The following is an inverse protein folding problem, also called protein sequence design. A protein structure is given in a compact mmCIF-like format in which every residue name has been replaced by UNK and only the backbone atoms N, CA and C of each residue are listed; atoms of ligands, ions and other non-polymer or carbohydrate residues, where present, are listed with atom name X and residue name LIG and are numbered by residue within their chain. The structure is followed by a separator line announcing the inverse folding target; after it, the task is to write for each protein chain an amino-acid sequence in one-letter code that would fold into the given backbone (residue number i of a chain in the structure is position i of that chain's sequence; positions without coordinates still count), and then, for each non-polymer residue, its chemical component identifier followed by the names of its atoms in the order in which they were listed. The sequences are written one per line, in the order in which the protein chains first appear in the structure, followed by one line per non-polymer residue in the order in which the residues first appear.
data_IF_907980058276
#
_entry.id   IF_907980058276
#
_cell.length_a   1.000
_cell.length_b   1.000
_cell.length_c   1.000
_cell.angle_alpha   90.00
_cell.angle_beta   90.00
_cell.angle_gamma   90.00
#
_symmetry.space_group_name_H-M   'P 1'
#
loop_
_entity.id
_entity.type
_entity.pdbx_description
1 polymer ?
#
# COMPACT_ATOMS: atom_id res chain seq x y z
N UNK A 1 11.64 36.67 10.63
CA UNK A 1 11.08 37.63 12.32
C UNK A 1 11.97 36.61 13.08
N UNK A 2 12.50 37.37 13.99
CA UNK A 2 13.49 37.03 15.06
C UNK A 2 12.85 37.23 16.66
N UNK A 3 12.73 36.04 17.64
CA UNK A 3 12.07 36.32 18.79
C UNK A 3 13.06 35.62 19.65
N UNK A 4 13.65 35.84 20.86
CA UNK A 4 14.45 35.59 22.16
C UNK A 4 13.78 35.98 23.83
N UNK A 5 13.77 34.99 23.82
CA UNK A 5 13.10 35.09 25.67
C UNK A 5 14.25 34.17 26.57
N UNK A 6 14.30 34.47 27.57
CA UNK A 6 15.09 33.42 28.44
C UNK A 6 14.33 32.50 29.47
N UNK A 7 14.24 31.59 29.80
CA UNK A 7 13.56 30.98 30.87
C UNK A 7 14.51 30.45 32.07
N UNK A 8 14.04 30.66 33.22
CA UNK A 8 14.25 30.09 34.60
C UNK A 8 14.32 28.36 34.35
N UNK A 9 14.79 27.69 35.42
CA UNK A 9 14.32 26.53 35.55
C UNK A 9 12.97 26.45 36.40
N UNK A 10 12.30 25.59 35.64
CA UNK A 10 10.85 25.33 35.89
C UNK A 10 10.09 26.17 35.40
N UNK A 11 10.49 27.13 34.30
CA UNK A 11 9.27 28.30 33.75
C UNK A 11 9.08 27.12 32.41
N UNK A 12 7.96 27.79 32.05
CA UNK A 12 7.13 27.17 30.78
C UNK A 12 6.83 28.66 29.52
N UNK A 13 7.25 28.41 28.43
CA UNK A 13 6.89 28.90 27.25
C UNK A 13 6.00 28.21 26.21
N UNK A 14 4.86 28.98 25.67
CA UNK A 14 4.27 27.63 24.49
C UNK A 14 4.19 29.06 23.54
N UNK A 15 4.50 28.60 22.38
CA UNK A 15 3.97 28.99 21.04
C UNK A 15 2.89 28.96 20.45
N UNK A 16 1.64 28.80 19.23
CA UNK A 16 0.96 28.57 18.66
C UNK A 16 0.97 28.61 17.13
N UNK A 17 1.19 28.05 16.47
CA UNK A 17 1.31 28.11 15.14
C UNK A 17 0.16 28.32 14.71
N UNK A 18 -0.53 28.91 13.67
CA UNK A 18 -2.31 29.01 13.11
C UNK A 18 -2.17 28.79 11.78
N UNK A 19 -2.68 28.04 11.13
CA UNK A 19 -2.78 27.98 9.47
C UNK A 19 -4.08 28.23 9.02
N UNK A 20 -4.66 29.18 8.40
CA UNK A 20 -6.07 29.39 7.85
C UNK A 20 -5.80 29.64 6.11
N UNK A 21 -6.51 29.57 5.27
CA UNK A 21 -6.91 30.30 4.27
C UNK A 21 -6.85 31.96 4.57
N UNK A 22 -6.37 32.63 4.05
CA UNK A 22 -6.33 34.32 4.19
C UNK A 22 -7.74 34.90 3.63
N UNK A 23 -8.92 34.14 2.77
CA UNK A 23 -9.76 34.63 2.70
C UNK A 23 -11.26 33.76 3.26
N UNK A 24 -10.43 33.21 4.64
CA UNK A 24 -11.49 32.68 5.87
C UNK A 24 -11.33 33.63 6.91
N UNK A 25 -12.26 33.82 7.68
CA UNK A 25 -12.26 33.90 9.00
C UNK A 25 -10.80 33.34 10.64
N UNK A 26 -10.11 34.21 10.38
CA UNK A 26 -9.12 33.68 11.45
C UNK A 26 -9.52 32.83 12.45
N UNK A 27 -8.95 31.43 12.75
CA UNK A 27 -9.59 30.35 13.69
C UNK A 27 -9.54 31.71 15.75
N UNK A 28 -10.18 31.19 16.22
CA UNK A 28 -9.56 31.37 17.37
C UNK A 28 -8.33 30.79 17.90
N UNK A 29 -7.53 31.87 18.96
CA UNK A 29 -6.74 31.52 19.25
C UNK A 29 -7.05 30.05 20.96
N UNK A 30 -5.92 29.25 20.56
CA UNK A 30 -5.93 28.29 21.31
C UNK A 30 -5.00 28.25 22.37
N UNK A 31 -5.66 27.31 23.90
CA UNK A 31 -4.97 27.50 24.89
C UNK A 31 -4.01 26.33 24.39
N UNK A 32 -2.51 26.20 24.73
CA UNK A 32 -1.53 25.01 23.96
C UNK A 32 -1.76 23.95 25.04
N UNK A 33 -2.04 24.40 26.09
CA UNK A 33 -1.69 23.03 26.91
C UNK A 33 -3.57 22.65 27.67
N UNK A 34 -4.30 23.02 26.67
CA UNK A 34 -5.79 22.44 27.32
C UNK A 34 -5.56 21.79 25.79
N UNK A 35 -5.20 22.42 24.79
CA UNK A 35 -5.30 21.50 23.38
C UNK A 35 -4.18 20.40 23.16
N UNK A 36 -2.98 20.28 24.30
CA UNK A 36 -2.57 19.34 24.31
C UNK A 36 -3.20 18.10 25.12
N UNK A 37 -3.54 18.19 26.36
CA UNK A 37 -4.36 17.87 26.88
C UNK A 37 -5.53 17.36 26.56
N UNK A 38 -6.12 17.46 25.70
CA UNK A 38 -7.56 17.50 24.55
C UNK A 38 -7.15 16.57 23.85
N UNK A 39 -5.87 16.84 23.17
CA UNK A 39 -5.30 15.67 21.65
C UNK A 39 -4.86 13.94 22.33
N UNK A 40 -3.74 14.16 23.66
CA UNK A 40 -3.76 13.51 24.45
C UNK A 40 -4.87 12.45 25.04
N UNK A 41 -6.08 12.90 25.31
CA UNK A 41 -7.04 12.20 26.11
C UNK A 41 -8.24 11.40 24.86
N UNK A 42 -8.01 12.16 23.43
CA UNK A 42 -8.97 11.74 22.43
C UNK A 42 -7.97 10.73 21.73
N UNK A 43 -6.46 10.49 21.37
CA UNK A 43 -5.50 9.64 20.90
C UNK A 43 -5.79 8.56 22.11
N UNK A 44 -5.52 8.66 23.33
CA UNK A 44 -5.83 7.21 24.47
C UNK A 44 -7.23 6.99 23.99
N UNK A 45 -8.13 7.91 23.89
CA UNK A 45 -10.01 7.45 23.65
C UNK A 45 -9.75 6.39 22.63
N UNK A 46 -9.08 7.06 21.10
CA UNK A 46 -9.13 6.18 20.04
C UNK A 46 -8.58 5.12 19.82
N UNK A 47 -7.45 4.81 20.61
CA UNK A 47 -6.76 3.60 20.76
C UNK A 47 -7.04 2.82 21.48
N UNK A 48 -7.95 3.37 22.48
CA UNK A 48 -8.93 1.78 23.42
C UNK A 48 -9.96 0.87 22.32
N UNK A 49 -9.94 1.98 21.40
CA UNK A 49 -10.98 0.96 20.35
C UNK A 49 -9.97 -0.38 19.36
N UNK A 50 -8.92 -0.51 19.66
CA UNK A 50 -8.36 -1.48 19.00
C UNK A 50 -8.55 -2.99 19.38
N UNK A 51 -8.92 -3.71 18.75
CA UNK A 51 -9.28 -5.18 19.37
C UNK A 51 -8.19 -6.06 19.24
N UNK A 52 -7.00 -5.61 18.71
CA UNK A 52 -5.60 -6.16 18.83
C UNK A 52 -5.19 -6.18 20.25
N UNK A 53 -5.23 -7.70 20.39
CA UNK A 53 -4.54 -7.65 22.02
C UNK A 53 -3.58 -9.03 21.93
N UNK A 54 -3.14 -9.27 20.63
CA UNK A 54 -1.79 -10.22 20.44
C UNK A 54 -0.14 -9.47 20.71
N UNK A 55 0.83 -10.27 20.26
CA UNK A 55 2.12 -10.02 20.74
C UNK A 55 2.37 -8.41 20.07
N UNK A 56 3.51 -7.79 20.59
CA UNK A 56 3.65 -6.32 19.88
C UNK A 56 2.57 -5.19 19.54
N UNK A 57 1.26 -5.61 20.57
CA UNK A 57 0.37 -4.56 20.65
C UNK A 57 0.95 -3.09 20.51
N UNK A 58 1.98 -2.96 21.31
CA UNK A 58 2.25 -1.55 21.36
C UNK A 58 2.38 -0.86 19.73
N UNK A 59 3.58 -1.81 18.96
CA UNK A 59 3.58 -1.56 17.78
C UNK A 59 2.93 -1.10 16.31
N UNK A 60 1.86 -2.32 16.72
CA UNK A 60 0.27 -2.61 16.23
C UNK A 60 -0.41 -0.85 16.35
N UNK A 61 -0.41 -0.50 17.65
CA UNK A 61 -1.34 0.53 18.19
C UNK A 61 -0.90 1.44 17.33
N UNK A 62 1.13 1.57 17.48
CA UNK A 62 1.61 2.98 17.15
C UNK A 62 1.70 2.76 15.86
N UNK A 63 1.47 1.97 15.14
CA UNK A 63 0.83 2.00 13.47
C UNK A 63 -0.76 2.42 12.93
N UNK A 64 -0.76 2.12 13.90
CA UNK A 64 -2.77 2.46 13.71
C UNK A 64 -2.87 3.36 13.73
N UNK A 65 -2.15 4.53 14.48
CA UNK A 65 -1.96 6.11 14.96
C UNK A 65 -1.63 6.65 13.75
N UNK A 66 -0.49 6.39 13.52
CA UNK A 66 0.39 6.68 12.10
C UNK A 66 -0.70 6.44 10.92
N UNK A 67 -1.48 5.60 10.79
CA UNK A 67 -2.23 5.33 9.63
C UNK A 67 -3.79 6.22 9.91
N UNK A 68 -3.56 6.85 10.96
CA UNK A 68 -5.11 7.64 11.50
C UNK A 68 -4.48 9.22 11.07
N UNK A 69 -3.13 9.24 11.58
CA UNK A 69 -2.71 10.26 11.19
C UNK A 69 -2.68 11.00 9.84
N UNK A 70 -2.59 9.57 8.80
CA UNK A 70 -2.45 9.94 7.48
C UNK A 70 -3.67 10.18 6.67
N UNK A 71 -4.95 10.02 7.41
CA UNK A 71 -6.37 9.80 7.17
C UNK A 71 -6.45 11.29 7.20
N UNK A 72 -7.08 12.14 5.81
CA UNK A 72 -7.41 13.28 5.61
C UNK A 72 -8.63 13.20 6.33
N UNK A 73 -9.29 13.82 7.03
CA UNK A 73 -10.40 13.80 8.27
C UNK A 73 -11.70 13.96 7.50
N UNK A 74 -11.59 15.18 6.49
CA UNK A 74 -12.89 15.63 6.09
C UNK A 74 -13.19 14.84 4.63
N UNK A 75 -12.20 13.42 4.60
CA UNK A 75 -12.80 12.70 3.10
C UNK A 75 -12.54 11.99 3.23
N UNK A 76 -11.72 11.51 4.46
CA UNK A 76 -11.26 9.80 4.61
C UNK A 76 -10.23 9.20 4.04
N UNK A 77 -9.32 10.14 3.05
CA UNK A 77 -8.29 9.33 2.19
C UNK A 77 -7.21 9.60 2.69
N UNK A 78 -6.36 8.00 2.46
CA UNK A 78 -5.19 8.36 3.62
C UNK A 78 -3.60 8.32 2.36
N UNK A 79 -3.17 9.09 2.99
CA UNK A 79 -1.95 9.82 1.96
C UNK A 79 -0.86 8.31 2.10
N UNK A 80 0.09 7.95 0.97
CA UNK A 80 1.07 7.08 1.29
C UNK A 80 2.26 7.57 2.09
N UNK A 81 2.05 8.68 2.31
CA UNK A 81 3.05 9.45 3.41
C UNK A 81 2.88 11.28 3.49
N UNK A 82 3.10 11.63 4.21
CA UNK A 82 3.05 13.03 4.63
C UNK A 82 4.43 13.70 3.61
N UNK A 83 5.10 13.33 3.24
CA UNK A 83 6.20 13.42 2.79
C UNK A 83 6.21 13.61 0.81
N UNK A 84 7.69 14.63 0.36
CA UNK A 84 7.89 14.51 -0.96
C UNK A 84 9.17 14.75 -1.08
N UNK A 85 10.07 13.23 -1.95
CA UNK A 85 11.17 13.57 -2.39
C UNK A 85 12.06 12.99 -1.27
N UNK A 86 11.91 12.18 -0.37
CA UNK A 86 12.82 11.87 0.48
C UNK A 86 13.13 10.62 -0.67
N UNK A 87 14.88 10.31 -0.11
CA UNK A 87 15.38 9.25 -1.76
C UNK A 87 15.40 8.03 -1.21
N UNK A 88 15.17 7.33 -1.83
CA UNK A 88 15.41 5.44 -1.57
C UNK A 88 16.51 5.29 -1.70
N UNK A 89 17.60 5.77 -2.24
CA UNK A 89 18.77 6.42 -1.83
C UNK A 89 19.63 7.24 -1.87
N UNK A 90 20.63 7.58 -0.75
CA UNK A 90 20.97 9.13 -0.67
C UNK A 90 22.05 9.37 -2.06
N UNK A 91 21.78 10.60 -2.48
CA UNK A 91 22.48 11.22 -3.58
C UNK A 91 21.68 10.93 -4.97
N UNK A 92 20.27 9.80 -4.68
CA UNK A 92 19.97 8.82 -5.85
C UNK A 92 18.70 9.79 -6.33
N UNK A 93 18.62 9.15 -7.51
CA UNK A 93 17.64 9.99 -8.34
C UNK A 93 15.73 9.71 -8.22
N UNK A 94 15.68 8.40 -7.52
CA UNK A 94 14.20 7.90 -6.74
C UNK A 94 14.15 8.65 -5.52
N UNK A 95 13.90 10.26 -6.34
CA UNK A 95 12.99 10.90 -5.08
C UNK A 95 11.49 11.05 -5.29
N UNK A 96 10.70 10.79 -5.00
CA UNK A 96 9.26 10.59 -5.00
C UNK A 96 8.31 11.72 -4.25
N UNK A 97 7.50 12.25 -4.90
CA UNK A 97 5.87 12.69 -3.97
C UNK A 97 4.45 11.70 -3.55
N UNK A 98 4.94 11.21 -2.38
CA UNK A 98 3.75 10.27 -1.51
C UNK A 98 2.25 11.04 -1.35
N UNK A 99 2.49 12.45 -0.90
CA UNK A 99 1.11 12.97 -0.43
C UNK A 99 -0.55 12.72 -1.01
N UNK A 100 -0.10 11.86 -1.95
CA UNK A 100 -1.07 11.03 -2.40
C UNK A 100 -1.73 10.07 -1.81
N UNK A 101 -3.43 9.41 -2.05
CA UNK A 101 -4.25 8.80 -1.88
C UNK A 101 -3.88 7.47 -3.31
N UNK A 102 -3.27 6.29 -2.96
CA UNK A 102 -3.18 5.08 -3.42
C UNK A 102 -4.03 4.61 -3.52
N UNK A 103 -4.59 3.81 -4.38
CA UNK A 103 -5.13 2.65 -4.75
C UNK A 103 -5.12 1.78 -4.31
N UNK A 104 -3.81 1.20 -4.24
CA UNK A 104 -3.57 -0.36 -4.50
C UNK A 104 -2.99 -0.58 -2.57
N UNK A 105 -3.43 0.84 -2.29
CA UNK A 105 -2.97 0.27 -0.53
C UNK A 105 -4.39 -0.12 0.00
N UNK A 106 -5.50 0.18 -0.87
CA UNK A 106 -6.74 0.25 -0.40
C UNK A 106 -7.35 -1.09 0.09
N UNK A 107 -6.80 -2.49 -0.30
CA UNK A 107 -7.38 -3.59 0.08
C UNK A 107 -6.87 -3.39 1.83
N UNK A 108 -5.40 -3.43 1.69
CA UNK A 108 -4.49 -3.71 3.11
C UNK A 108 -5.12 -2.70 3.97
N UNK A 109 -5.44 -1.18 3.49
CA UNK A 109 -5.75 -0.28 4.85
C UNK A 109 -7.10 -0.80 5.09
N UNK A 110 -8.39 -1.06 4.66
CA UNK A 110 -9.87 -1.44 4.55
C UNK A 110 -9.53 -2.67 5.63
N UNK A 111 -9.23 -3.71 5.18
CA UNK A 111 -8.98 -5.40 6.22
C UNK A 111 -8.18 -4.84 7.90
N UNK A 112 -7.42 -3.91 7.74
CA UNK A 112 -6.16 -3.78 8.93
C UNK A 112 -7.16 -2.44 9.59
N UNK A 113 -7.84 -1.92 9.05
CA UNK A 113 -8.85 -1.03 9.83
C UNK A 113 -9.93 -2.26 10.95
N UNK A 114 -10.59 -2.73 9.51
CA UNK A 114 -11.63 -3.59 10.23
C UNK A 114 -11.55 -4.49 11.08
N UNK A 115 -10.49 -5.79 10.82
CA UNK A 115 -10.03 -6.51 11.97
C UNK A 115 -9.50 -5.91 12.89
N UNK A 116 -8.75 -4.63 13.27
CA UNK A 116 -8.62 -3.38 13.95
C UNK A 116 -9.57 -3.49 15.02
N UNK A 117 -10.76 -3.50 14.17
CA UNK A 117 -12.15 -3.04 15.24
C UNK A 117 -12.16 -1.25 14.64
N UNK A 118 -11.29 -0.77 13.71
CA UNK A 118 -12.04 1.04 13.63
C UNK A 118 -12.58 1.08 12.24
N UNK A 119 -14.43 0.66 12.48
CA UNK A 119 -15.26 0.20 11.48
C UNK A 119 -15.69 2.18 10.87
N UNK A 120 -15.34 3.18 11.78
CA UNK A 120 -15.45 4.74 10.98
C UNK A 120 -14.57 4.90 9.90
N UNK A 121 -13.48 4.45 10.35
CA UNK A 121 -12.32 4.92 9.75
C UNK A 121 -12.39 4.18 7.79
N UNK A 122 -12.77 2.58 8.61
CA UNK A 122 -12.99 1.74 7.22
C UNK A 122 -13.89 2.45 6.31
N UNK A 123 -15.05 2.85 6.63
CA UNK A 123 -16.23 2.99 5.99
C UNK A 123 -15.66 4.75 5.67
N UNK A 124 -15.30 5.61 6.23
CA UNK A 124 -14.52 6.91 5.71
C UNK A 124 -13.64 6.31 4.38
N UNK A 125 -12.54 5.41 4.51
CA UNK A 125 -11.87 5.09 3.62
C UNK A 125 -12.60 4.77 2.14
N UNK A 126 -13.71 3.52 2.40
CA UNK A 126 -14.60 3.34 1.74
C UNK A 126 -15.43 4.05 0.60
N UNK A 127 -15.42 5.05 1.65
CA UNK A 127 -16.88 6.63 0.73
C UNK A 127 -15.64 7.33 0.09
N UNK A 128 -14.60 7.47 0.26
CA UNK A 128 -13.77 8.22 -0.61
C UNK A 128 -13.04 7.27 -1.70
N UNK A 129 -12.51 6.09 -1.76
CA UNK A 129 -12.59 5.39 -2.75
C UNK A 129 -13.55 5.11 -4.12
N UNK A 130 -15.26 5.21 -3.37
CA UNK A 130 -15.78 5.26 -4.34
C UNK A 130 -16.19 6.29 -4.75
N UNK A 131 -15.42 7.50 -3.91
CA UNK A 131 -15.76 8.88 -5.03
C UNK A 131 -14.46 9.08 -5.86
N UNK A 132 -13.57 8.81 -5.47
CA UNK A 132 -12.26 8.72 -6.23
C UNK A 132 -12.42 8.15 -7.59
N UNK A 133 -12.66 6.60 -7.61
CA UNK A 133 -13.27 5.88 -8.63
C UNK A 133 -14.14 6.25 -9.86
N UNK A 134 -15.14 6.84 -9.33
CA UNK A 134 -16.45 7.32 -9.98
C UNK A 134 -16.25 7.94 -11.24
N UNK A 135 -16.73 7.31 -12.11
CA UNK A 135 -16.38 7.86 -14.08
C UNK A 135 -16.20 6.85 -14.56
N UNK A 136 -15.42 7.13 -15.93
CA UNK A 136 -15.28 6.75 -16.71
C UNK A 136 -13.98 5.30 -16.35
N UNK A 137 -14.48 3.94 -16.48
CA UNK A 137 -13.71 3.11 -15.95
C UNK A 137 -11.95 2.79 -17.15
N UNK A 138 -12.11 3.31 -18.07
CA UNK A 138 -11.04 3.29 -18.89
C UNK A 138 -9.99 4.72 -18.27
N UNK A 139 -10.58 5.65 -17.40
CA UNK A 139 -9.61 6.68 -17.20
C UNK A 139 -9.35 6.26 -15.37
N UNK A 140 -9.35 5.33 -15.01
CA UNK A 140 -9.02 4.78 -13.35
C UNK A 140 -7.75 5.15 -13.04
N UNK A 141 -6.94 6.00 -12.52
CA UNK A 141 -6.17 6.40 -11.82
C UNK A 141 -5.66 5.50 -10.58
N UNK A 142 -4.31 5.36 -10.60
CA UNK A 142 -3.68 4.72 -9.94
C UNK A 142 -3.62 5.57 -8.45
N UNK A 143 -3.98 6.75 -8.32
CA UNK A 143 -3.22 7.26 -7.27
C UNK A 143 -4.33 9.05 -7.60
N UNK A 144 -4.74 9.96 -6.25
CA UNK A 144 -5.71 10.78 -6.59
C UNK A 144 -5.00 11.90 -5.16
N UNK A 145 -5.13 12.86 -5.14
CA UNK A 145 -5.63 13.85 -4.26
C UNK A 145 -6.62 13.64 -3.09
N UNK A 146 -6.39 14.08 -2.09
CA UNK A 146 -6.92 13.38 -0.68
C UNK A 146 -8.44 13.92 -0.70
N UNK A 147 -8.56 14.80 -1.69
CA UNK A 147 -10.52 14.86 -2.00
C UNK A 147 -10.88 13.98 -3.41
N UNK A 148 -9.86 13.25 -4.14
CA UNK A 148 -10.19 12.79 -5.26
C UNK A 148 -9.43 13.74 -6.50
N UNK A 149 -8.79 14.01 -6.05
CA UNK A 149 -8.24 14.93 -7.45
C UNK A 149 -7.80 14.12 -8.04
N UNK A 150 -7.90 14.64 -9.36
CA UNK A 150 -7.49 13.90 -10.81
C UNK A 150 -5.76 14.47 -11.28
N UNK A 151 -5.30 15.99 -10.98
CA UNK A 151 -4.42 16.35 -11.77
C UNK A 151 -3.40 16.62 -10.63
N UNK A 152 -2.93 15.55 -10.41
CA UNK A 152 -0.87 15.85 -9.94
C UNK A 152 0.22 15.67 -10.94
N UNK A 153 0.58 16.89 -11.81
CA UNK A 153 1.26 17.20 -12.23
C UNK A 153 2.83 17.01 -11.87
N UNK A 154 3.63 16.04 -12.41
CA UNK A 154 4.80 16.23 -11.86
C UNK A 154 5.74 17.34 -12.30
N UNK A 155 6.72 17.85 -11.17
CA UNK A 155 7.32 19.33 -11.80
C UNK A 155 8.42 18.92 -10.77
N UNK A 156 10.19 19.31 -11.25
CA UNK A 156 11.14 19.03 -10.44
C UNK A 156 11.25 20.89 -10.11
N UNK A 157 12.04 20.98 -8.56
CA UNK A 157 12.12 22.04 -7.62
C UNK A 157 13.73 22.31 -7.73
N UNK A 158 14.46 22.68 -9.06
CA UNK A 158 15.63 22.26 -8.99
C UNK A 158 16.06 23.72 -8.04
N UNK A 159 15.85 24.18 -7.29
CA UNK A 159 16.37 25.77 -6.65
C UNK A 159 16.30 24.75 -4.82
N UNK A 160 15.80 23.74 -4.62
CA UNK A 160 15.29 22.84 -3.13
C UNK A 160 16.91 22.05 -3.81
N UNK A 161 17.89 21.88 -2.47
CA UNK A 161 18.85 21.04 -2.65
C UNK A 161 18.39 19.66 -2.27
N UNK A 162 17.37 19.15 -1.97
CA UNK A 162 16.92 18.17 -1.50
C UNK A 162 17.79 17.57 -0.53
N UNK A 163 17.03 16.40 -0.07
CA UNK A 163 17.13 15.63 1.18
C UNK A 163 18.38 15.47 1.23
N UNK A 164 20.02 15.75 2.04
CA UNK A 164 21.26 14.88 2.46
C UNK A 164 21.92 15.69 1.02
N UNK A 165 21.43 16.37 -0.02
CA UNK A 165 21.83 16.45 -1.35
C UNK A 165 21.29 15.89 -2.38
N UNK A 166 20.12 15.31 -1.98
CA UNK A 166 19.49 13.80 -2.98
C UNK A 166 18.61 14.90 -3.98
N UNK A 167 18.94 14.89 -5.16
CA UNK A 167 18.36 15.69 -6.30
C UNK A 167 17.40 14.59 -7.68
N UNK A 168 16.85 14.73 -8.04
CA UNK A 168 15.88 15.88 -8.21
C UNK A 168 15.00 16.25 -6.82
N UNK A 169 13.97 17.12 -6.16
CA UNK A 169 13.24 17.47 -5.47
C UNK A 169 12.16 17.83 -6.66
N UNK A 170 10.58 16.69 -6.33
CA UNK A 170 9.72 16.70 -7.29
C UNK A 170 8.45 17.35 -5.85
N UNK A 171 7.49 17.66 -7.10
CA UNK A 171 6.07 17.57 -6.65
C UNK A 171 5.49 16.89 -7.36
N UNK A 172 3.97 16.59 -7.01
CA UNK A 172 3.26 15.62 -7.71
C UNK A 172 3.85 14.50 -8.66
N UNK A 173 3.67 13.26 -9.15
CA UNK A 173 3.81 11.92 -9.29
C UNK A 173 3.21 11.80 -11.21
N UNK A 174 4.53 11.27 -11.48
CA UNK A 174 3.95 10.85 -13.21
C UNK A 174 3.51 9.62 -13.48
N UNK A 175 3.30 8.75 -12.33
CA UNK A 175 2.95 7.56 -12.58
C UNK A 175 1.06 7.98 -12.07
N UNK A 176 0.81 8.89 -12.37
CA UNK A 176 -0.88 9.33 -12.24
C UNK A 176 -1.15 9.35 -13.87
N UNK A 177 -0.55 8.87 -14.89
CA UNK A 177 -0.05 8.96 -16.27
C UNK A 177 -0.41 7.31 -17.00
N UNK A 178 0.42 6.67 -15.80
CA UNK A 178 0.14 5.44 -16.01
C UNK A 178 -1.26 4.90 -16.24
N UNK A 179 -0.91 3.40 -17.17
CA UNK A 179 -2.13 2.53 -16.90
C UNK A 179 -1.50 0.95 -16.29
N UNK A 180 -2.21 0.59 -15.14
CA UNK A 180 -1.99 -0.42 -14.25
C UNK A 180 -3.57 -0.86 -14.27
N UNK A 181 -3.17 -2.57 -14.61
CA UNK A 181 -4.48 -2.85 -14.11
C UNK A 181 -4.61 -3.84 -13.02
N UNK A 182 -3.51 -3.91 -12.32
CA UNK A 182 -3.96 -3.88 -10.67
C UNK A 182 -4.84 -4.02 -10.09
N UNK A 183 -4.80 -1.85 -10.54
CA UNK A 183 -5.82 -1.53 -9.49
C UNK A 183 -7.01 -1.71 -9.33
N UNK A 184 -7.63 -2.18 -10.51
CA UNK A 184 -8.90 -3.07 -10.83
C UNK A 184 -9.39 -3.70 -10.10
N UNK A 185 -8.20 -4.82 -9.85
CA UNK A 185 -8.02 -6.30 -9.11
C UNK A 185 -8.45 -5.40 -7.09
N UNK A 186 -7.83 -4.23 -7.31
CA UNK A 186 -7.34 -3.84 -5.56
C UNK A 186 -8.92 -3.06 -5.25
N UNK A 187 -9.28 -2.21 -6.19
CA UNK A 187 -10.65 -1.69 -6.42
C UNK A 187 -11.58 -3.17 -6.04
N UNK A 188 -11.56 -3.74 -6.65
CA UNK A 188 -13.14 -4.76 -6.62
C UNK A 188 -12.77 -5.52 -5.22
N UNK A 189 -11.56 -5.82 -5.13
CA UNK A 189 -10.98 -6.60 -3.26
C UNK A 189 -11.60 -5.46 -2.18
N UNK A 190 -11.24 -4.27 -2.16
CA UNK A 190 -11.61 -3.82 -1.24
C UNK A 190 -13.00 -3.53 -1.21
N UNK A 191 -14.09 -3.31 -2.16
CA UNK A 191 -15.68 -3.50 -2.20
C UNK A 191 -16.06 -5.28 -2.29
N UNK A 192 -15.31 -5.75 -1.96
CA UNK A 192 -15.56 -7.28 -1.68
C UNK A 192 -15.02 -7.20 -0.08
N UNK A 193 -14.62 -7.09 0.01
CA UNK A 193 -14.37 -6.74 1.97
C UNK A 193 -15.18 -6.29 2.66
N UNK A 194 -15.17 -4.57 2.18
CA UNK A 194 -16.06 -4.07 2.89
C UNK A 194 -17.66 -4.79 2.89
N UNK A 195 -18.29 -5.25 2.00
CA UNK A 195 -19.57 -5.85 1.90
C UNK A 195 -19.33 -7.13 2.58
N UNK A 196 -18.50 -8.08 2.64
CA UNK A 196 -18.38 -9.17 3.53
C UNK A 196 -18.09 -8.72 5.12
N UNK A 197 -17.64 -7.80 5.29
CA UNK A 197 -17.34 -6.89 6.67
C UNK A 197 -18.65 -6.56 7.14
N UNK A 198 -20.01 -6.52 6.21
CA UNK A 198 -21.61 -6.08 6.37
C UNK A 198 -21.25 -4.48 6.34
N UNK A 199 -20.41 -3.64 5.80
CA UNK A 199 -20.22 -2.37 5.89
C UNK A 199 -21.47 -2.03 5.47
N UNK A 200 -22.20 -0.69 5.65
CA UNK A 200 -23.21 0.14 4.37
C UNK A 200 -23.46 -0.59 3.12
N UNK A 201 -23.65 -1.20 2.38
CA UNK A 201 -24.06 -1.20 0.63
C UNK A 201 -24.88 -0.28 -0.11
N UNK A 202 -24.13 0.74 -0.76
CA UNK A 202 -24.92 1.68 -1.73
C UNK A 202 -25.03 0.95 -3.26
N UNK A 203 -26.77 1.32 -3.51
CA UNK A 203 -26.71 0.45 -4.95
C UNK A 203 -25.79 1.13 -5.91
N UNK A 204 -25.25 1.91 -6.03
CA UNK A 204 -23.95 2.44 -7.06
C UNK A 204 -22.97 1.61 -6.99
N UNK A 205 -22.68 1.17 -6.19
CA UNK A 205 -20.88 0.34 -5.56
C UNK A 205 -20.83 -0.44 -6.90
N UNK A 206 -22.17 -1.48 -6.83
CA UNK A 206 -22.50 -2.56 -8.01
C UNK A 206 -22.24 -1.91 -9.25
N UNK A 207 -23.20 -0.85 -9.41
CA UNK A 207 -23.10 -0.43 -10.90
C UNK A 207 -21.36 -0.07 -11.38
N UNK A 208 -20.66 0.39 -10.28
CA UNK A 208 -19.40 0.84 -10.35
C UNK A 208 -18.53 -0.65 -10.80
N UNK A 209 -18.43 -1.92 -9.81
CA UNK A 209 -17.94 -2.71 -10.14
C UNK A 209 -18.44 -3.07 -11.20
N UNK A 210 -19.10 -3.16 -12.29
CA UNK A 210 -20.02 -3.69 -12.97
C UNK A 210 -18.82 -3.08 -14.47
N UNK A 211 -19.29 -1.49 -14.24
CA UNK A 211 -18.35 -0.76 -15.42
C UNK A 211 -17.00 -1.20 -15.22
N UNK A 212 -16.36 -1.24 -14.59
CA UNK A 212 -14.72 -1.83 -13.98
C UNK A 212 -15.18 -2.95 -14.86
N UNK A 213 -15.75 -4.08 -14.25
CA UNK A 213 -15.37 -5.37 -15.17
C UNK A 213 -15.70 -5.23 -16.57
N UNK A 214 -16.79 -4.73 -16.74
CA UNK A 214 -16.59 -4.48 -18.57
C UNK A 214 -15.51 -3.81 -19.40
N UNK A 215 -15.00 -2.91 -18.74
CA UNK A 215 -13.70 -2.50 -19.19
C UNK A 215 -12.51 -3.48 -19.00
N UNK A 216 -12.68 -3.85 -18.24
CA UNK A 216 -11.20 -4.90 -17.95
C UNK A 216 -11.64 -6.34 -18.96
N UNK A 217 -12.91 -6.87 -19.06
CA UNK A 217 -12.80 -7.95 -19.83
C UNK A 217 -12.48 -7.44 -21.57
N UNK A 218 -12.57 -6.43 -21.75
CA UNK A 218 -11.74 -5.76 -23.07
C UNK A 218 -10.61 -5.37 -22.88
N UNK A 219 -9.77 -5.00 -21.74
CA UNK A 219 -8.03 -4.32 -21.65
C UNK A 219 -6.83 -5.59 -21.28
N UNK A 220 -7.88 -6.48 -20.37
CA UNK A 220 -7.27 -6.88 -19.34
C UNK A 220 -5.60 -8.02 -20.04
N UNK A 221 -5.54 -7.51 -21.73
CA UNK A 221 -4.38 -8.21 -22.25
C UNK A 221 -3.76 -7.39 -22.84
N UNK A 222 -4.15 -6.10 -22.03
CA UNK A 222 -3.03 -5.22 -22.66
C UNK A 222 -1.71 -5.09 -21.38
N UNK A 223 -0.49 -5.24 -22.42
CA UNK A 223 0.67 -4.79 -21.27
C UNK A 223 0.43 -3.60 -20.85
N UNK A 224 1.03 -3.36 -19.10
CA UNK A 224 0.72 -2.22 -18.15
C UNK A 224 2.18 -1.88 -17.73
N UNK A 225 2.00 -0.80 -16.65
CA UNK A 225 3.16 -0.23 -15.93
C UNK A 225 3.30 -0.63 -14.50
N UNK A 226 2.73 -2.16 -14.22
CA UNK A 226 2.47 -3.04 -13.03
C UNK A 226 2.40 -1.79 -11.50
N UNK A 227 2.83 -2.65 -10.30
CA UNK A 227 2.55 -2.27 -9.16
C UNK A 227 3.76 -1.25 -8.99
N UNK A 228 4.81 -1.17 -9.42
CA UNK A 228 6.11 -1.13 -9.08
C UNK A 228 6.45 0.57 -10.03
N UNK A 229 5.45 1.18 -10.64
CA UNK A 229 5.22 2.45 -11.43
C UNK A 229 6.35 2.24 -12.49
N UNK A 230 6.78 1.30 -12.92
CA UNK A 230 8.14 1.40 -13.57
C UNK A 230 8.29 1.78 -14.75
N UNK A 231 9.29 3.05 -15.03
CA UNK A 231 9.46 3.95 -16.04
C UNK A 231 10.29 2.81 -17.11
N UNK A 232 10.32 1.77 -17.02
CA UNK A 232 11.08 1.29 -18.81
C UNK A 232 9.93 0.79 -19.53
N UNK A 233 8.80 1.26 -19.37
CA UNK A 233 7.44 1.19 -20.46
C UNK A 233 6.82 -0.08 -20.02
N UNK A 234 6.07 -0.40 -20.68
CA UNK A 234 4.45 -1.18 -20.33
C UNK A 234 4.59 -2.83 -20.74
N UNK A 235 4.27 -3.48 -19.97
CA UNK A 235 4.80 -5.13 -19.80
C UNK A 235 3.56 -5.83 -19.31
N UNK A 236 3.77 -7.47 -19.64
CA UNK A 236 2.39 -7.98 -19.10
C UNK A 236 3.13 -8.75 -17.50
N UNK A 237 3.20 -8.07 -16.73
CA UNK A 237 3.43 -8.18 -15.56
C UNK A 237 2.13 -9.29 -14.65
N UNK A 238 2.88 -10.17 -14.24
CA UNK A 238 1.94 -11.39 -14.09
C UNK A 238 1.07 -10.79 -12.67
N UNK A 239 1.92 -9.80 -11.64
CA UNK A 239 0.52 -9.44 -10.10
C UNK A 239 -0.14 -8.35 -11.34
N UNK A 240 0.20 -7.83 -12.36
CA UNK A 240 -0.97 -6.97 -12.81
C UNK A 240 -2.37 -8.39 -13.29
N UNK A 241 -2.13 -9.17 -14.04
CA UNK A 241 -2.86 -10.01 -13.88
C UNK A 241 -3.15 -11.27 -12.79
N UNK A 242 -2.63 -11.40 -12.28
CA UNK A 242 -2.98 -12.21 -10.77
C UNK A 242 -4.49 -11.10 -10.55
N UNK A 243 -4.16 -9.62 -10.33
CA UNK A 243 -5.28 -8.80 -9.82
C UNK A 243 -6.05 -9.01 -10.82
N UNK A 244 -6.06 -8.89 -12.36
CA UNK A 244 -7.40 -9.02 -13.05
C UNK A 244 -8.42 -10.02 -12.80
N UNK A 245 -7.25 -11.50 -12.35
CA UNK A 245 -7.99 -12.37 -11.80
C UNK A 245 -8.68 -11.96 -10.70
N UNK A 246 -8.50 -11.74 -9.28
CA UNK A 246 -8.88 -11.23 -8.35
C UNK A 246 -10.05 -10.50 -8.68
N UNK A 247 -10.26 -9.30 -9.27
CA UNK A 247 -11.48 -8.70 -9.82
C UNK A 247 -12.61 -9.74 -10.43
N UNK A 248 -12.38 -10.50 -11.06
CA UNK A 248 -13.14 -11.75 -11.85
C UNK A 248 -13.31 -12.60 -11.15
N UNK A 249 -12.76 -12.67 -9.72
CA UNK A 249 -13.19 -13.98 -8.69
C UNK A 249 -14.15 -13.14 -7.92
N UNK A 250 -13.71 -11.81 -7.37
CA UNK A 250 -14.77 -11.34 -6.72
C UNK A 250 -16.43 -10.41 -6.97
N UNK A 251 -16.26 -10.00 -8.32
CA UNK A 251 -16.93 -10.04 -8.90
C UNK A 251 -18.35 -11.50 -9.37
N UNK A 252 -17.43 -12.67 -9.32
CA UNK A 252 -18.06 -14.03 -9.73
C UNK A 252 -18.93 -14.33 -7.96
N UNK A 253 -17.95 -14.75 -6.75
CA UNK A 253 -18.08 -14.88 -5.51
C UNK A 253 -19.60 -13.87 -5.01
N UNK A 254 -19.35 -12.45 -5.61
CA UNK A 254 -20.55 -11.47 -5.22
C UNK A 254 -22.07 -11.94 -5.76
N UNK A 255 -21.68 -12.23 -6.70
CA UNK A 255 -23.22 -12.96 -7.83
C UNK A 255 -23.76 -14.40 -6.95
N UNK A 256 -22.55 -15.40 -6.45
CA UNK A 256 -23.18 -16.48 -6.15
C UNK A 256 -23.63 -16.20 -4.73
N UNK A 257 -22.96 -14.92 -3.67
CA UNK A 257 -23.70 -14.76 -2.43
C UNK A 257 -24.63 -13.99 -2.58
N UNK A 258 -24.68 -13.13 -3.62
CA UNK A 258 -25.92 -11.48 -3.49
C UNK A 258 -27.13 -12.22 -4.71
N UNK A 259 -27.85 -13.26 -4.88
CA UNK A 259 -28.65 -13.88 -6.00
C UNK A 259 -29.25 -12.99 -6.41
N UNK A 260 -29.77 -11.43 -5.94
CA UNK A 260 -30.59 -10.47 -5.68
C UNK A 260 -29.97 -9.47 -6.82
N UNK A 261 -28.82 -9.62 -6.57
CA UNK A 261 -27.56 -8.89 -7.78
C UNK A 261 -27.37 -8.99 -8.90
N UNK A 262 -27.59 -8.72 -10.06
CA UNK A 262 -27.71 -8.66 -11.56
C UNK A 262 -25.88 -8.55 -12.06
N UNK A 263 -26.13 -9.32 -12.98
CA UNK A 263 -24.48 -9.14 -13.60
C UNK A 263 -24.15 -10.46 -14.88
N UNK A 264 -23.32 -9.99 -15.53
CA UNK A 264 -22.69 -11.44 -16.13
C UNK A 264 -21.85 -12.15 -15.83
N UNK A 265 -22.47 -13.57 -15.04
CA UNK A 265 -21.72 -14.15 -14.24
C UNK A 265 -21.34 -15.47 -14.71
N UNK A 266 -21.72 -15.95 -16.15
CA UNK A 266 -21.19 -16.91 -17.30
C UNK A 266 -19.76 -15.82 -17.91
N UNK A 267 -19.68 -14.47 -17.88
CA UNK A 267 -18.61 -14.35 -18.98
C UNK A 267 -17.53 -13.95 -17.76
N UNK A 268 -18.14 -13.90 -16.22
CA UNK A 268 -16.75 -13.30 -15.35
C UNK A 268 -15.68 -14.76 -14.83
N UNK A 269 -17.06 -15.79 -14.85
CA UNK A 269 -16.75 -17.13 -15.09
C UNK A 269 -15.11 -17.46 -15.81
N UNK A 270 -16.05 -17.22 -17.50
CA UNK A 270 -14.75 -17.46 -18.36
C UNK A 270 -13.69 -16.36 -18.59
N UNK A 271 -14.01 -15.13 -18.24
CA UNK A 271 -12.54 -14.93 -18.05
C UNK A 271 -11.69 -15.00 -16.78
N UNK A 272 -12.56 -15.06 -15.18
CA UNK A 272 -11.37 -15.88 -13.99
C UNK A 272 -10.95 -17.03 -14.80
N UNK A 273 -11.25 -18.18 -15.38
CA UNK A 273 -10.67 -19.48 -15.77
C UNK A 273 -9.63 -18.87 -16.35
N UNK A 274 -9.90 -18.50 -18.28
CA UNK A 274 -9.28 -17.87 -18.63
C UNK A 274 -7.77 -16.92 -18.59
N UNK A 275 -7.76 -15.64 -17.59
CA UNK A 275 -7.27 -15.64 -16.74
C UNK A 275 -6.13 -16.43 -16.10
N UNK A 276 -7.24 -16.90 -15.24
CA UNK A 276 -5.76 -18.09 -14.31
C UNK A 276 -5.11 -18.80 -15.39
N UNK A 277 -5.67 -19.51 -16.06
CA UNK A 277 -4.81 -20.56 -17.15
C UNK A 277 -3.97 -19.82 -17.47
N UNK A 278 -3.60 -18.63 -18.27
CA UNK A 278 -3.02 -18.27 -19.04
C UNK A 278 -1.85 -17.63 -18.44
N UNK A 279 -1.92 -16.86 -16.82
CA UNK A 279 -1.16 -16.34 -15.84
C UNK A 279 -0.23 -17.98 -15.36
N UNK A 280 -0.60 -18.90 -15.23
CA UNK A 280 -0.18 -19.91 -14.71
C UNK A 280 0.45 -20.96 -15.98
N UNK A 281 0.43 -20.06 -17.38
CA UNK A 281 0.81 -20.66 -18.50
C UNK A 281 2.12 -19.80 -19.02
N UNK A 282 1.92 -18.49 -18.53
CA UNK A 282 2.85 -17.24 -19.03
C UNK A 282 3.53 -17.14 -18.08
N UNK A 283 3.54 -16.72 -16.96
CA UNK A 283 3.87 -15.96 -15.97
C UNK A 283 4.70 -17.30 -14.86
N UNK A 284 4.49 -18.15 -15.39
CA UNK A 284 5.26 -19.22 -14.21
C UNK A 284 6.25 -19.72 -15.01
N UNK A 285 7.83 -20.26 -14.53
CA UNK A 285 8.99 -20.74 -15.39
C UNK A 285 9.17 -22.02 -14.08
N UNK A 286 8.39 -23.39 -15.13
CA UNK A 286 9.01 -24.55 -14.30
C UNK A 286 10.15 -25.10 -13.93
N UNK A 287 11.28 -24.36 -14.58
CA UNK A 287 12.83 -25.01 -15.02
C UNK A 287 13.12 -24.59 -13.11
N UNK A 288 12.78 -23.35 -12.79
CA UNK A 288 12.75 -22.40 -11.75
C UNK A 288 11.73 -22.51 -10.61
N UNK A 289 10.97 -23.12 -11.01
CA UNK A 289 9.88 -23.69 -10.20
C UNK A 289 9.25 -22.09 -9.08
N UNK A 290 9.11 -20.96 -10.29
CA UNK A 290 8.37 -19.79 -9.52
C UNK A 290 7.56 -19.01 -10.60
N UNK A 291 6.66 -18.31 -10.56
CA UNK A 291 6.31 -17.54 -11.15
C UNK A 291 7.25 -15.92 -11.08
N UNK A 292 7.08 -15.69 -12.53
CA UNK A 292 8.45 -14.35 -12.70
C UNK A 292 7.98 -12.68 -12.86
N UNK A 293 8.26 -12.27 -12.89
CA UNK A 293 8.10 -10.37 -13.07
C UNK A 293 6.51 -10.43 -13.86
N UNK A 294 7.05 -10.69 -15.09
CA UNK A 294 6.15 -10.29 -15.96
C UNK A 294 6.40 -11.68 -17.69
N UNK A 295 5.40 -11.89 -18.13
CA UNK A 295 5.55 -12.96 -19.40
C UNK A 295 6.78 -12.97 -19.75
N UNK A 296 7.47 -14.10 -19.88
CA UNK A 296 8.59 -14.73 -20.93
C UNK A 296 9.97 -13.53 -20.31
N UNK A 297 9.42 -12.89 -19.03
CA UNK A 297 11.08 -12.47 -18.36
C UNK A 297 11.58 -13.87 -17.22
N UNK A 298 12.99 -13.69 -16.77
CA UNK A 298 13.48 -14.47 -15.88
C UNK A 298 13.66 -13.47 -14.27
N UNK A 299 13.19 -12.70 -14.00
CA UNK A 299 13.38 -11.34 -13.53
C UNK A 299 11.72 -12.07 -12.59
N UNK A 300 12.45 -11.74 -10.57
CA UNK A 300 11.22 -11.84 -9.92
C UNK A 300 10.96 -10.54 -9.52
N UNK A 301 9.28 -10.82 -8.37
CA UNK A 301 9.08 -9.61 -8.01
C UNK A 301 8.84 -9.69 -7.22
N UNK A 302 8.63 -9.37 -6.01
CA UNK A 302 8.22 -9.70 -4.91
C UNK A 302 7.17 -9.39 -4.57
N UNK A 303 6.25 -8.89 -5.47
CA UNK A 303 4.48 -8.75 -5.09
C UNK A 303 3.82 -9.84 -5.46
N UNK A 304 4.60 -11.39 -5.96
CA UNK A 304 4.19 -12.16 -6.11
C UNK A 304 4.24 -13.04 -5.17
N UNK A 305 4.67 -12.92 -3.74
CA UNK A 305 3.97 -12.92 -2.70
C UNK A 305 3.24 -12.55 -1.79
N UNK A 306 1.95 -12.33 -2.65
CA UNK A 306 0.69 -11.82 -2.47
C UNK A 306 -0.17 -12.92 -3.13
N UNK A 307 0.22 -13.89 -3.84
CA UNK A 307 -0.66 -14.64 -4.53
C UNK A 307 -1.34 -15.39 -3.82
N UNK A 308 -0.62 -16.28 -2.69
CA UNK A 308 -1.31 -16.88 -1.88
C UNK A 308 -2.84 -16.12 -1.36
N UNK A 309 -2.48 -15.09 -0.74
CA UNK A 309 -3.06 -14.23 0.16
C UNK A 309 -4.13 -13.10 -0.61
N UNK A 310 -4.29 -13.24 -1.77
CA UNK A 310 -5.36 -12.99 -2.91
C UNK A 310 -6.28 -14.46 -3.21
N UNK A 311 -5.76 -15.35 -3.10
CA UNK A 311 -6.36 -16.93 -3.27
C UNK A 311 -6.14 -17.09 -4.75
N UNK A 312 -5.43 -16.69 -5.14
CA UNK A 312 -4.41 -16.88 -6.74
C UNK A 312 -4.69 -18.34 -7.25
N UNK A 313 -3.64 -18.79 -6.15
CA UNK A 313 -3.30 -20.30 -5.56
C UNK A 313 -3.54 -20.63 -4.38
N UNK A 314 -3.67 -21.40 -4.20
CA UNK A 314 -3.62 -22.33 -2.20
C UNK A 314 -2.30 -22.12 -1.68
N UNK A 315 -2.15 -21.66 -0.81
CA UNK A 315 -0.52 -21.95 0.12
C UNK A 315 0.11 -22.87 0.09
N UNK A 316 -0.48 -23.81 -0.30
CA UNK A 316 -0.04 -25.51 -0.23
C UNK A 316 0.91 -25.83 -2.06
N UNK A 317 0.02 -24.88 -2.70
CA UNK A 317 0.47 -25.00 -4.30
C UNK A 317 2.14 -25.25 -4.21
N UNK A 318 2.76 -26.53 -4.72
CA UNK A 318 4.17 -26.23 -5.02
C UNK A 318 4.68 -25.10 -5.78
N UNK A 319 3.81 -24.38 -6.77
CA UNK A 319 4.23 -23.18 -7.90
C UNK A 319 4.31 -21.52 -6.28
N UNK A 320 3.51 -21.60 -5.51
CA UNK A 320 3.38 -21.01 -4.30
C UNK A 320 4.83 -21.11 -3.57
N UNK A 321 4.70 -22.12 -3.10
CA UNK A 321 6.30 -22.48 -2.10
C UNK A 321 7.07 -22.41 -2.87
N UNK A 322 7.35 -22.41 -4.34
CA UNK A 322 8.73 -22.38 -5.07
C UNK A 322 8.71 -20.80 -5.22
N UNK A 323 7.59 -20.15 -5.82
CA UNK A 323 7.65 -18.73 -5.75
C UNK A 323 8.50 -17.91 -4.56
N UNK A 324 7.82 -18.14 -3.12
CA UNK A 324 8.33 -17.97 -1.91
C UNK A 324 9.82 -18.21 -1.57
N UNK A 325 10.19 -19.61 -1.70
CA UNK A 325 11.97 -19.76 -1.87
C UNK A 325 12.58 -19.33 -2.52
N UNK A 326 12.47 -18.72 -4.43
CA UNK A 326 12.92 -18.22 -4.94
C UNK A 326 12.94 -16.72 -4.87
N UNK A 327 12.01 -16.07 -4.29
CA UNK A 327 11.96 -14.43 -4.08
C UNK A 327 12.86 -14.10 -2.76
N UNK A 328 12.94 -15.03 -1.70
CA UNK A 328 13.81 -15.20 -0.48
C UNK A 328 15.13 -15.27 -0.46
N UNK A 329 15.29 -15.90 -1.56
CA UNK A 329 16.96 -16.62 -1.84
C UNK A 329 17.30 -15.44 -3.06
N UNK A 330 16.68 -15.18 -4.09
CA UNK A 330 17.32 -13.88 -5.06
C UNK A 330 17.15 -12.70 -4.39
N UNK A 331 15.79 -12.35 -4.13
CA UNK A 331 15.98 -10.70 -3.58
C UNK A 331 15.81 -10.51 -1.84
N UNK A 332 16.70 -11.51 -1.41
CA UNK A 332 17.09 -11.39 -0.03
C UNK A 332 18.27 -10.87 -0.25
N UNK A 333 18.03 -9.19 0.82
CA UNK A 333 19.35 -8.72 1.33
C UNK A 333 19.61 -8.23 2.90
N UNK A 334 20.36 -9.06 3.67
CA UNK A 334 20.70 -9.02 5.11
C UNK A 334 19.21 -9.11 5.88
N UNK A 335 18.74 -9.79 5.00
CA UNK A 335 17.11 -10.64 5.80
C UNK A 335 16.25 -9.34 5.98
N UNK A 336 16.43 -8.79 4.82
CA UNK A 336 14.57 -7.85 4.27
C UNK A 336 14.69 -7.97 2.70
N UNK A 337 14.12 -7.67 1.82
CA UNK A 337 13.43 -7.96 0.30
C UNK A 337 13.61 -6.49 -0.31
N UNK A 338 14.19 -6.58 -1.43
CA UNK A 338 14.28 -5.63 -2.42
C UNK A 338 12.95 -5.75 -3.01
N UNK A 339 12.20 -5.10 -4.39
CA UNK A 339 11.16 -5.04 -4.84
C UNK A 339 11.23 -5.47 -5.89
N UNK A 340 12.13 -5.92 -6.32
CA UNK A 340 13.05 -6.82 -7.77
C UNK A 340 14.48 -6.49 -7.58
N UNK A 341 15.16 -7.36 -8.43
CA UNK A 341 16.83 -6.83 -8.80
C UNK A 341 16.72 -5.95 -9.42
N UNK A 342 17.62 -4.88 -9.26
CA UNK A 342 18.26 -3.66 -9.62
C UNK A 342 19.73 -3.16 -9.80
N UNK A 343 20.79 -4.36 -9.15
CA UNK A 343 22.10 -4.10 -9.23
C UNK A 343 22.34 -3.52 -10.63
N UNK A 344 23.30 -2.38 -10.73
CA UNK A 344 24.01 -1.86 -11.47
C UNK A 344 24.53 -1.88 -12.76
N UNK A 345 24.94 -3.99 -12.90
CA UNK A 345 25.69 -4.61 -13.47
C UNK A 345 24.72 -4.96 -14.88
N UNK A 346 23.68 -5.24 -14.37
CA UNK A 346 22.94 -5.82 -15.81
C UNK A 346 22.02 -4.85 -16.59
N UNK A 347 22.24 -5.21 -17.99
CA UNK A 347 21.58 -4.55 -19.18
C UNK A 347 19.83 -4.68 -19.09
N UNK A 348 19.34 -5.33 -18.06
CA UNK A 348 17.90 -5.92 -17.52
C UNK A 348 16.98 -4.82 -16.88
N UNK A 349 17.43 -3.74 -16.79
CA UNK A 349 16.77 -2.53 -16.13
C UNK A 349 15.24 -1.99 -16.36
N UNK A 350 14.26 -3.38 -16.17
CA UNK A 350 12.80 -3.44 -16.16
C UNK A 350 12.50 -1.78 -15.76
N UNK A 351 12.87 -0.95 -14.90
CA UNK A 351 12.31 -0.45 -14.04
C UNK A 351 12.70 0.92 -14.89
N UNK A 352 13.66 0.99 -15.71
CA UNK A 352 14.61 2.06 -16.36
C UNK A 352 15.32 3.19 -15.58
N UNK A 353 15.65 2.89 -14.59
CA UNK A 353 15.72 3.81 -13.54
C UNK A 353 17.31 3.33 -12.86
N UNK A 354 18.61 4.58 -13.14
CA UNK A 354 20.55 4.75 -12.40
C UNK A 354 20.53 4.49 -11.24
N UNK A 355 21.10 3.48 -10.45
CA UNK A 355 21.28 3.03 -9.49
C UNK A 355 20.54 2.04 -8.79
N UNK A 356 20.48 1.47 -7.46
CA UNK A 356 19.92 0.64 -6.76
C UNK A 356 18.67 1.35 -5.65
N UNK A 357 18.53 0.39 -4.87
CA UNK A 357 17.23 0.80 -3.77
C UNK A 357 17.51 0.47 -2.52
N UNK A 358 16.85 1.16 -1.40
CA UNK A 358 17.06 0.20 0.30
C UNK A 358 16.76 -0.91 -0.01
N UNK A 359 16.25 -1.87 0.98
CA UNK A 359 15.32 -2.84 1.23
C UNK A 359 13.89 -2.60 1.31
N UNK A 360 12.49 -2.66 0.98
CA UNK A 360 11.47 -2.31 0.99
C UNK A 360 10.79 -2.95 1.88
N UNK A 361 10.36 -2.12 2.98
CA UNK A 361 9.95 -2.83 4.04
C UNK A 361 8.57 -3.63 4.16
N UNK A 362 7.40 -3.28 2.87
CA UNK A 362 6.15 -4.28 2.72
C UNK A 362 6.82 -5.16 2.29
N UNK A 363 7.52 -5.28 0.96
CA UNK A 363 8.03 -6.60 0.88
C UNK A 363 8.27 -7.61 1.60
N UNK A 364 9.17 -6.94 2.84
CA UNK A 364 9.46 -7.91 3.78
C UNK A 364 8.30 -8.33 4.90
N UNK A 365 7.20 -7.39 4.84
CA UNK A 365 6.24 -8.07 5.18
C UNK A 365 5.16 -9.01 4.69
N UNK A 366 5.27 -9.02 3.48
CA UNK A 366 4.65 -9.47 2.32
C UNK A 366 5.14 -11.06 2.54
N UNK A 367 6.39 -11.31 2.72
CA UNK A 367 7.41 -12.40 2.95
C UNK A 367 7.29 -12.66 4.07
N UNK A 368 6.91 -12.20 5.48
CA UNK A 368 6.47 -13.13 6.64
C UNK A 368 4.78 -13.43 6.47
N UNK A 369 3.77 -12.87 5.76
CA UNK A 369 2.77 -13.47 5.21
C UNK A 369 3.01 -14.59 4.87
N UNK A 370 3.45 -14.81 3.89
CA UNK A 370 3.71 -15.79 2.69
C UNK A 370 4.26 -17.23 3.40
N UNK A 371 5.33 -16.44 4.25
CA UNK A 371 6.13 -17.79 5.16
C UNK A 371 4.73 -18.62 5.88
N UNK A 372 3.99 -17.70 6.63
CA UNK A 372 2.95 -18.17 7.48
C UNK A 372 2.06 -19.08 6.86
N UNK A 373 1.50 -18.59 5.51
CA UNK A 373 0.66 -18.96 4.77
C UNK A 373 1.12 -20.36 4.55
N UNK A 374 2.53 -20.41 3.83
CA UNK A 374 3.14 -21.78 3.18
C UNK A 374 3.47 -22.38 4.23
N UNK A 375 3.22 -22.36 5.57
CA UNK A 375 3.23 -22.91 6.96
C UNK A 375 4.45 -23.51 7.38
N UNK A 376 5.21 -22.17 7.49
CA UNK A 376 6.42 -21.83 8.14
C UNK A 376 6.31 -20.60 9.09
N UNK A 377 5.62 -21.13 10.24
CA UNK A 377 5.41 -20.10 11.04
C UNK A 377 6.57 -19.25 11.83
N UNK A 378 7.37 -20.54 12.38
CA UNK A 378 8.72 -19.60 13.20
C UNK A 378 9.42 -18.50 12.41
N UNK A 379 10.09 -19.36 10.95
CA UNK A 379 10.31 -17.97 10.20
C UNK A 379 10.01 -16.90 10.10
N UNK A 380 9.03 -17.15 9.76
CA UNK A 380 7.66 -15.67 9.91
C UNK A 380 7.61 -14.81 10.88
N UNK A 381 7.48 -15.53 12.27
CA UNK A 381 7.88 -14.77 13.60
C UNK A 381 9.24 -14.44 13.45
N UNK A 382 10.26 -14.97 13.24
CA UNK A 382 11.96 -14.19 13.46
C UNK A 382 11.58 -12.89 12.39
N UNK A 383 11.47 -13.12 11.52
CA UNK A 383 11.39 -12.25 10.39
C UNK A 383 10.64 -11.07 10.92
N UNK A 384 9.49 -10.77 11.50
CA UNK A 384 8.20 -9.94 11.84
C UNK A 384 8.96 -9.37 12.90
N UNK A 385 9.41 -9.88 13.70
CA UNK A 385 10.38 -9.44 15.34
C UNK A 385 11.34 -8.42 14.93
N UNK A 386 12.00 -8.88 13.33
CA UNK A 386 13.10 -7.94 12.88
C UNK A 386 12.81 -7.15 12.31
N UNK A 387 11.57 -6.81 11.53
CA UNK A 387 11.24 -5.36 10.79
C UNK A 387 10.80 -4.60 12.16
N UNK A 388 10.17 -5.32 13.32
CA UNK A 388 9.51 -4.36 14.16
C UNK A 388 10.98 -3.69 15.27
N UNK A 389 11.81 -4.29 14.96
CA UNK A 389 12.94 -3.53 15.25
C UNK A 389 13.79 -2.13 14.65
N UNK A 390 13.30 -2.51 13.47
CA UNK A 390 13.69 -1.29 12.85
C UNK A 390 13.16 0.52 12.65
N UNK A 391 12.04 0.32 13.34
CA UNK A 391 10.99 1.18 13.64
C UNK A 391 11.85 2.19 14.62
N UNK A 392 11.81 3.75 14.03
CA UNK A 392 12.60 4.09 15.00
C UNK A 392 11.98 4.67 16.50
N UNK A 393 12.66 5.35 17.37
CA UNK A 393 12.33 5.90 18.44
C UNK A 393 11.39 5.94 19.12
N UNK A 394 10.36 6.53 17.91
CA UNK A 394 8.77 6.91 18.47
C UNK A 394 8.11 6.08 17.23
N UNK A 395 8.66 4.40 17.10
CA UNK A 395 8.14 3.66 16.48
C UNK A 395 7.31 3.41 15.10
N UNK A 396 8.02 4.57 13.83
CA UNK A 396 7.80 4.60 12.77
C UNK A 396 8.02 3.83 12.19
N UNK A 397 8.10 3.78 10.58
CA UNK A 397 8.66 2.95 9.41
C UNK A 397 8.51 3.95 8.36
N UNK A 398 9.73 3.92 7.67
CA UNK A 398 9.69 4.74 6.26
C UNK A 398 9.39 3.57 5.22
N UNK A 399 9.31 4.13 3.75
CA UNK A 399 9.66 2.94 3.00
C UNK A 399 10.44 2.16 2.79
N UNK A 400 11.62 2.47 2.72
CA UNK A 400 12.81 1.37 2.76
C UNK A 400 13.45 1.39 3.78
N UNK A 401 14.48 0.57 3.75
CA UNK A 401 15.47 0.55 4.65
C UNK A 401 16.91 -0.21 4.74
N UNK A 402 18.09 0.48 4.92
CA UNK A 402 19.46 0.30 4.44
C UNK A 402 19.65 -0.57 5.68
N UNK A 403 19.94 -1.85 5.39
CA UNK A 403 20.46 -2.86 6.45
C UNK A 403 22.33 -2.66 6.72
N UNK A 404 23.19 -1.81 5.51
CA UNK A 404 24.15 -2.02 5.50
C UNK A 404 24.52 -0.46 6.10
N UNK A 405 23.90 0.43 6.29
CA UNK A 405 23.94 1.84 6.94
C UNK A 405 23.09 2.06 8.07
N UNK A 406 22.26 0.79 8.72
CA UNK A 406 21.25 0.60 9.75
C UNK A 406 20.24 1.85 9.54
N UNK A 407 19.39 2.51 8.84
CA UNK A 407 18.68 3.66 8.52
C UNK A 407 17.86 3.19 7.62
N UNK A 408 16.70 4.19 7.81
CA UNK A 408 15.39 4.27 7.35
C UNK A 408 15.38 5.06 5.91
N UNK A 409 15.24 4.58 5.09
CA UNK A 409 15.27 5.59 3.26
C UNK A 409 13.50 5.28 2.77
N UNK A 410 13.68 6.72 1.21
CA UNK A 410 12.20 7.04 1.23
C UNK A 410 11.51 7.82 1.97
N UNK A 411 10.19 7.91 1.68
CA UNK A 411 9.32 8.75 2.12
C UNK A 411 8.90 7.91 3.83
N UNK A 412 8.44 9.15 4.71
CA UNK A 412 8.45 8.53 5.87
C UNK A 412 7.33 9.59 6.76
N UNK A 413 6.54 9.12 7.49
CA UNK A 413 6.59 7.53 7.96
C UNK A 413 5.93 7.26 6.58
N UNK A 414 5.86 5.74 6.45
CA UNK A 414 4.94 5.48 5.17
C UNK A 414 3.51 4.42 5.50
N UNK A 415 2.89 4.68 4.83
CA UNK A 415 1.51 4.19 5.67
C UNK A 415 1.41 2.68 4.70
N UNK A 416 2.43 2.43 3.94
CA UNK A 416 2.63 0.99 3.28
C UNK A 416 2.73 -0.05 4.43
N UNK A 417 4.38 0.70 4.58
CA UNK A 417 4.99 -0.36 5.50
C UNK A 417 4.41 -0.78 6.92
N UNK A 418 3.22 0.51 7.83
CA UNK A 418 3.20 0.54 8.20
C UNK A 418 1.47 -0.59 8.01
N UNK A 419 0.56 -0.66 6.93
CA UNK A 419 -0.23 -1.55 7.02
C UNK A 419 0.40 -3.15 6.71
N UNK A 420 1.64 -3.29 6.32
CA UNK A 420 2.56 -4.60 6.07
C UNK A 420 2.66 -4.64 7.86
N UNK A 421 3.25 -4.13 8.92
CA UNK A 421 3.04 -4.12 10.11
C UNK A 421 1.96 -4.63 10.57
N UNK A 422 0.72 -4.32 10.79
CA UNK A 422 -0.30 -4.29 11.33
C UNK A 422 -1.08 -5.44 10.40
N UNK A 423 -0.76 -5.61 9.31
CA UNK A 423 -1.55 -6.67 8.42
C UNK A 423 -0.51 -7.92 8.84
N UNK A 424 0.56 -8.13 9.11
CA UNK A 424 1.68 -9.08 9.91
C UNK A 424 1.33 -9.69 10.73
N UNK A 425 1.07 -9.37 11.93
CA UNK A 425 0.68 -8.87 13.34
C UNK A 425 -0.87 -9.63 13.66
N UNK A 426 -1.78 -9.21 12.41
CA UNK A 426 -3.14 -9.93 12.65
C UNK A 426 -2.87 -11.33 12.00
N UNK A 427 -2.24 -11.38 10.86
CA UNK A 427 -2.13 -12.72 9.94
C UNK A 427 -1.19 -14.30 11.16
N UNK A 428 0.18 -13.18 12.47
CA UNK A 428 0.11 -14.23 12.52
C UNK A 428 0.05 -14.48 13.99
N UNK A 429 -1.01 -13.65 14.20
CA UNK A 429 -1.22 -13.39 16.15
C UNK A 429 -2.93 -13.28 16.18
N UNK A 430 -3.32 -12.95 15.21
CA UNK A 430 -4.70 -12.42 15.58
C UNK A 430 -5.83 -13.78 15.39
N UNK A 431 -6.54 -13.82 16.09
CA UNK A 431 -8.01 -14.53 16.43
C UNK A 431 -8.76 -15.11 15.40
N UNK A 432 -9.52 -15.91 15.46
CA UNK A 432 -10.45 -16.48 14.48
C UNK A 432 -11.89 -14.90 14.77
N UNK A 433 -11.96 -14.13 15.68
CA UNK A 433 -13.03 -13.24 15.87
C UNK A 433 -12.67 -12.32 15.57
N UNK A 434 -11.16 -11.64 15.04
CA UNK A 434 -10.85 -10.54 14.42
C UNK A 434 -11.21 -10.30 12.94
N UNK A 435 -11.73 -11.61 12.42
CA UNK A 435 -12.02 -11.56 10.77
C UNK A 435 -13.32 -11.53 10.40
#
# INVERSE_FOLDING_TARGET
THSEFTLDEGERVAFVLTWHPSHERRPRLVDPYEALESSVADWRRWARHCRYDGPHRDAVVRSLITLKALTYAPTGGIVAAPTTSLPERLGGVRNWDYRYCWLRDSTLALGALLTAGYQEEAEAWRNWLLRAVAGNPAALQIMYGVAGERRLPEAELPWLPGFAGSSPVRTGNGAVEQLQLDVYGEVMDSLSLARSAGLPTRPHMWSIQRALMDFLASAWRQPDQGLWEVRGGRRHFVHSKVMVWVAADRAVRTLEQHQETSGDLAGWRRLREEVHREVCEKGYDPERNTFTQSYGSRELDAALLLIPRVGFLPPDDPRVIGTVDAIRADLGHDGFLRRYDSEEDDDSVVDGLPGGEGAFLACSFWLVDALHLTGRPKEARELFERLVRVANDVGLLAEEYDPGADRQLGNFPQAFSHLGLVNSALTLFGTEEAG
#
